data_IF_060191332724
#
_entry.id   IF_060191332724
#
_cell.length_a   1.000
_cell.length_b   1.000
_cell.length_c   1.000
_cell.angle_alpha   90.00
_cell.angle_beta   90.00
_cell.angle_gamma   90.00
#
_symmetry.space_group_name_H-M   'P 1'
#
loop_
_entity.id
_entity.type
_entity.pdbx_description
1 polymer ?
#
# COMPACT_ATOMS: atom_id res chain seq x y z
N UNK A 1 46.42 -3.78 -12.23
CA UNK A 1 46.17 -4.69 -11.15
C UNK A 1 45.34 -4.29 -9.79
N UNK A 2 44.08 -3.63 -9.90
CA UNK A 2 43.16 -3.30 -8.79
C UNK A 2 41.49 -3.85 -9.43
N UNK A 3 41.06 -4.24 -10.36
CA UNK A 3 39.82 -4.67 -11.09
C UNK A 3 39.76 -6.03 -10.84
N UNK A 4 41.20 -6.85 -10.65
CA UNK A 4 40.94 -8.73 -10.45
C UNK A 4 40.61 -8.49 -8.79
N UNK A 5 41.91 -7.72 -8.06
CA UNK A 5 41.17 -8.38 -6.98
C UNK A 5 39.95 -7.46 -5.91
N UNK A 6 39.54 -6.75 -6.97
CA UNK A 6 38.06 -6.32 -6.42
C UNK A 6 37.30 -7.50 -6.99
N UNK A 7 36.61 -7.70 -8.15
CA UNK A 7 36.14 -8.52 -8.39
C UNK A 7 36.06 -10.13 -7.71
N UNK A 8 37.26 -10.91 -7.50
CA UNK A 8 37.60 -11.94 -6.91
C UNK A 8 37.04 -11.60 -5.72
N UNK A 9 37.12 -10.49 -4.89
CA UNK A 9 36.79 -10.14 -3.52
C UNK A 9 35.37 -10.45 -2.91
N UNK A 10 34.86 -9.70 -4.63
CA UNK A 10 33.16 -9.73 -4.37
C UNK A 10 32.62 -11.24 -4.20
N UNK A 11 32.96 -11.70 -4.95
CA UNK A 11 32.63 -13.63 -5.33
C UNK A 11 33.11 -14.82 -4.40
N UNK A 12 33.71 -13.77 -2.85
CA UNK A 12 34.07 -14.73 -2.00
C UNK A 12 33.12 -14.84 -1.34
N UNK A 13 32.61 -16.35 -0.91
CA UNK A 13 31.40 -16.40 0.23
C UNK A 13 31.53 -16.19 1.31
N UNK A 14 32.66 -15.39 1.84
CA UNK A 14 33.03 -14.41 2.75
C UNK A 14 32.66 -13.14 3.15
N UNK A 15 32.77 -12.36 2.04
CA UNK A 15 32.42 -11.21 1.63
C UNK A 15 30.71 -11.54 1.62
N UNK A 16 30.34 -12.37 0.74
CA UNK A 16 28.58 -12.29 1.24
C UNK A 16 27.93 -12.45 2.50
N UNK A 17 28.82 -13.22 3.00
CA UNK A 17 27.97 -13.63 4.60
C UNK A 17 28.84 -12.53 5.50
N UNK A 18 29.73 -11.61 4.64
CA UNK A 18 29.67 -10.65 6.08
C UNK A 18 28.51 -9.31 5.29
N UNK A 19 28.32 -8.86 4.37
CA UNK A 19 27.32 -8.27 3.66
C UNK A 19 26.03 -8.50 4.40
N UNK A 20 25.99 -9.47 4.90
CA UNK A 20 24.39 -10.41 5.03
C UNK A 20 24.52 -10.00 6.69
N UNK A 21 25.41 -10.59 6.93
CA UNK A 21 25.65 -10.24 8.55
C UNK A 21 25.66 -8.78 9.09
N UNK A 22 26.31 -7.87 8.09
CA UNK A 22 26.22 -6.52 8.25
C UNK A 22 24.86 -5.86 7.94
N UNK A 23 24.19 -6.25 6.88
CA UNK A 23 22.46 -6.34 7.08
C UNK A 23 21.75 -6.45 7.87
N UNK A 24 21.83 -7.92 8.04
CA UNK A 24 21.37 -8.54 9.33
C UNK A 24 21.32 -7.78 10.71
N UNK A 25 22.40 -7.12 11.21
CA UNK A 25 22.61 -6.61 12.37
C UNK A 25 21.91 -4.95 11.67
N UNK A 26 21.96 -4.11 10.61
CA UNK A 26 21.25 -2.98 10.38
C UNK A 26 19.63 -3.29 10.76
N UNK A 27 19.21 -4.79 10.44
CA UNK A 27 17.98 -4.76 10.42
C UNK A 27 17.06 -4.35 11.89
N UNK A 28 17.98 -6.16 12.52
CA UNK A 28 17.89 -5.45 14.02
C UNK A 28 17.81 -4.53 14.12
N UNK A 29 19.07 -3.39 14.19
CA UNK A 29 19.21 -1.94 15.22
C UNK A 29 18.13 -1.49 14.44
N UNK A 30 17.44 -1.12 13.51
CA UNK A 30 15.83 -0.94 13.07
C UNK A 30 15.24 -0.64 13.90
N UNK A 31 14.70 -2.51 14.17
CA UNK A 31 13.92 -3.11 14.75
C UNK A 31 14.13 -2.65 16.33
N UNK A 32 15.37 -2.37 16.34
CA UNK A 32 15.37 -2.32 18.29
C UNK A 32 14.85 -0.76 18.46
N UNK A 33 15.18 0.28 17.73
CA UNK A 33 15.23 1.45 17.33
C UNK A 33 13.57 1.98 17.22
N UNK A 34 12.98 0.89 16.57
CA UNK A 34 11.09 0.95 16.04
C UNK A 34 10.63 0.78 17.71
N UNK A 35 11.27 -0.18 18.50
CA UNK A 35 10.45 -0.49 19.76
C UNK A 35 10.70 0.79 20.82
N UNK A 36 11.63 1.16 21.11
CA UNK A 36 12.25 2.55 21.63
C UNK A 36 11.15 3.56 21.26
N UNK A 37 10.80 3.70 20.01
CA UNK A 37 10.32 4.80 19.85
C UNK A 37 8.81 4.44 20.18
N UNK A 38 8.17 3.10 19.85
CA UNK A 38 7.22 2.79 20.43
C UNK A 38 6.66 3.30 21.41
N UNK A 39 7.48 2.43 22.93
CA UNK A 39 7.35 3.18 24.19
C UNK A 39 7.75 4.44 24.36
N UNK A 40 8.38 4.95 23.81
CA UNK A 40 8.51 6.46 24.82
C UNK A 40 6.84 7.45 23.41
N UNK A 41 6.20 6.78 23.02
CA UNK A 41 5.05 7.03 22.19
C UNK A 41 3.60 6.69 23.04
N UNK A 42 3.99 5.36 23.20
CA UNK A 42 2.89 4.87 24.84
C UNK A 42 3.31 5.38 25.72
N UNK A 43 4.41 5.94 26.25
CA UNK A 43 4.61 6.37 27.45
C UNK A 43 3.96 8.28 27.81
N UNK A 44 4.01 8.60 26.20
CA UNK A 44 3.47 10.05 25.75
C UNK A 44 1.93 9.79 25.73
N UNK A 45 1.11 8.92 25.76
CA UNK A 45 -0.17 8.29 25.51
C UNK A 45 -0.08 8.89 24.04
N UNK A 46 0.58 9.25 23.27
CA UNK A 46 0.62 8.90 21.48
C UNK A 46 0.32 8.02 20.77
N UNK A 47 -0.45 7.66 20.25
CA UNK A 47 -1.00 6.19 19.36
C UNK A 47 0.14 5.73 18.89
N UNK A 48 0.27 4.39 18.81
CA UNK A 48 1.75 4.06 17.67
C UNK A 48 1.28 3.27 16.48
N UNK A 49 1.79 3.44 15.83
CA UNK A 49 2.00 2.75 14.59
C UNK A 49 1.20 1.84 14.30
N UNK A 50 1.51 0.26 14.90
CA UNK A 50 0.89 -0.74 15.18
C UNK A 50 -1.01 -0.28 16.05
N UNK A 51 -1.05 0.61 16.37
CA UNK A 51 -2.20 0.78 16.81
C UNK A 51 -3.40 1.55 15.66
N UNK A 52 -2.35 2.31 15.01
CA UNK A 52 -3.40 3.14 13.87
C UNK A 52 -3.38 2.05 12.79
N UNK A 53 -2.64 0.51 12.85
CA UNK A 53 -2.73 -0.20 11.56
C UNK A 53 -3.81 -1.07 12.06
N UNK A 54 -3.70 -1.51 13.41
CA UNK A 54 -5.23 -2.40 13.95
C UNK A 54 -6.69 -1.47 13.55
N UNK A 55 -6.23 -0.30 13.71
CA UNK A 55 -7.53 0.81 13.76
C UNK A 55 -7.78 1.20 12.59
N UNK A 56 -7.34 1.13 11.51
CA UNK A 56 -7.31 1.04 10.19
C UNK A 56 -7.85 -0.71 9.55
N UNK A 57 -7.52 -1.83 9.83
CA UNK A 57 -7.66 -3.14 9.73
C UNK A 57 -9.43 -3.23 10.27
N UNK A 58 -9.92 -2.46 10.87
CA UNK A 58 -11.07 -2.66 11.79
C UNK A 58 -12.39 -1.41 10.89
N UNK A 59 -12.01 -0.46 10.52
CA UNK A 59 -12.51 0.24 9.26
C UNK A 59 -12.55 -0.43 8.38
N UNK A 60 -11.34 -1.38 7.59
CA UNK A 60 -12.18 -1.89 6.55
C UNK A 60 -12.79 -2.69 6.99
N UNK A 61 -12.73 -3.27 7.35
CA UNK A 61 -14.08 -4.67 7.96
C UNK A 61 -15.42 -4.03 8.01
N UNK A 62 -15.29 -2.74 9.08
CA UNK A 62 -16.83 -2.39 9.12
C UNK A 62 -17.57 -2.12 7.79
N UNK A 63 -16.72 -0.95 6.73
CA UNK A 63 -16.82 -0.99 5.10
C UNK A 63 -16.89 -2.19 4.54
N UNK A 64 -16.45 -3.15 4.50
CA UNK A 64 -16.94 -4.19 3.88
C UNK A 64 -18.10 -4.65 4.39
N UNK A 65 -18.20 -4.73 5.45
CA UNK A 65 -20.03 -5.31 5.99
C UNK A 65 -20.89 -4.21 5.79
N UNK A 66 -20.58 -2.96 5.54
CA UNK A 66 -21.52 -2.16 5.05
C UNK A 66 -22.19 -2.39 4.15
N UNK A 67 -20.77 -2.61 2.93
CA UNK A 67 -20.96 -2.67 1.43
C UNK A 67 -21.66 -4.05 1.12
N UNK A 68 -21.71 -4.85 2.27
CA UNK A 68 -22.65 -6.38 2.05
C UNK A 68 -23.92 -5.64 2.26
N UNK A 69 -24.19 -5.10 3.59
CA UNK A 69 -25.42 -5.05 3.82
C UNK A 69 -26.10 -4.02 2.53
N UNK A 70 -25.36 -2.96 2.17
CA UNK A 70 -26.23 -1.90 1.30
C UNK A 70 -26.63 -3.03 -0.19
N UNK A 71 -25.65 -4.13 -0.23
CA UNK A 71 -25.66 -4.79 -1.46
C UNK A 71 -27.13 -5.58 -1.21
N UNK A 72 -26.99 -6.20 0.01
CA UNK A 72 -28.47 -6.72 -0.10
C UNK A 72 -29.91 -5.94 0.61
N UNK A 73 -29.81 -4.97 1.14
CA UNK A 73 -30.63 -3.93 0.60
C UNK A 73 -31.17 -3.32 -0.82
N UNK A 74 -30.37 -3.13 -1.38
CA UNK A 74 -30.72 -2.78 -3.02
C UNK A 74 -31.12 -4.02 -3.78
N UNK A 75 -30.69 -5.44 -3.37
CA UNK A 75 -31.37 -6.65 -3.85
C UNK A 75 -32.85 -6.79 -2.96
N UNK A 76 -33.28 -6.38 -2.32
CA UNK A 76 -34.25 -6.49 -1.64
C UNK A 76 -35.28 -5.46 -2.71
N UNK A 77 -35.08 -3.44 -2.92
CA UNK A 77 -35.57 -2.91 -2.83
C UNK A 77 -35.74 -2.90 -4.21
N UNK A 78 -34.96 -3.20 -5.22
CA UNK A 78 -34.68 -3.39 -6.41
C UNK A 78 -34.24 -1.57 -6.88
N UNK A 79 -33.71 -1.21 -5.73
CA UNK A 79 -32.62 0.07 -6.10
C UNK A 79 -31.61 0.06 -6.29
N UNK A 80 -31.04 0.42 -6.98
CA UNK A 80 -29.56 0.45 -7.34
C UNK A 80 -28.39 1.30 -6.15
N UNK A 81 -27.63 0.94 -6.09
CA UNK A 81 -26.27 1.12 -4.56
C UNK A 81 -26.10 2.32 -4.82
N UNK A 82 -26.08 2.79 -6.19
CA UNK A 82 -24.96 3.86 -6.50
C UNK A 82 -26.51 4.87 -7.47
N UNK A 83 -25.98 6.13 -5.78
CA UNK A 83 -27.19 6.98 -6.89
C UNK A 83 -26.92 7.60 -8.32
N UNK A 84 -27.99 7.53 -8.70
CA UNK A 84 -28.02 8.03 -10.03
C UNK A 84 -27.56 9.18 -10.45
N UNK A 85 -26.46 9.51 -10.88
CA UNK A 85 -25.55 10.75 -11.62
C UNK A 85 -26.15 11.27 -13.01
N UNK A 86 -26.64 12.37 -13.48
CA UNK A 86 -26.87 12.88 -14.48
C UNK A 86 -25.45 12.42 -15.42
N UNK A 87 -25.42 11.76 -16.54
CA UNK A 87 -24.41 11.63 -17.11
C UNK A 87 -24.42 12.79 -17.85
N UNK A 88 -22.87 13.43 -18.20
CA UNK A 88 -22.64 14.50 -18.73
C UNK A 88 -23.26 14.64 -20.05
N UNK A 89 -23.72 15.06 -20.43
CA UNK A 89 -24.46 15.56 -22.17
C UNK A 89 -23.23 15.98 -23.12
N UNK A 90 -22.92 14.56 -24.25
CA UNK A 90 -21.95 14.86 -25.09
C UNK A 90 -22.81 15.50 -25.95
N UNK A 91 -21.97 16.73 -26.29
CA UNK A 91 -21.90 17.76 -27.50
C UNK A 91 -21.60 17.68 -28.08
N UNK A 92 -20.03 17.03 -28.61
CA UNK A 92 -19.59 16.86 -30.01
C UNK A 92 -20.54 15.37 -30.77
N UNK A 93 -20.57 16.35 -31.46
CA UNK A 93 -21.32 16.03 -32.91
C UNK A 93 -19.95 15.26 -33.26
N UNK A 94 -19.56 14.48 -33.90
CA UNK A 94 -18.41 13.61 -35.02
C UNK A 94 -18.57 14.17 -36.08
N UNK A 95 -17.28 14.64 -36.65
CA UNK A 95 -16.93 15.02 -38.09
C UNK A 95 -17.42 14.34 -39.15
N UNK A 96 -18.67 14.89 -39.92
CA UNK A 96 -19.12 14.29 -41.12
C UNK A 96 -17.91 13.68 -41.99
N UNK A 97 -17.69 12.87 -42.22
CA UNK A 97 -16.93 12.34 -43.53
C UNK A 97 -17.12 12.69 -44.87
N UNK A 98 -15.89 13.96 -45.39
CA UNK A 98 -16.37 14.23 -46.60
C UNK A 98 -16.12 12.83 -47.08
N UNK A 99 -16.71 12.81 -48.43
CA UNK A 99 -16.83 11.58 -49.19
C UNK A 99 -15.40 11.88 -50.35
N UNK A 100 -15.08 11.34 -50.75
CA UNK A 100 -13.54 11.36 -51.92
C UNK A 100 -14.71 11.51 -53.51
N UNK A 101 -14.54 12.47 -53.58
CA UNK A 101 -14.95 12.68 -55.44
C UNK A 101 -14.11 12.01 -56.43
#
# INVERSE_FOLDING_TARGET
>A
MANEFGGNLMKSGEFTRVMHGANAANMKLKEARADMMERALDAAHMPTKAEVADLSARLNRIEMTVDRIESMLAAQTGQPTVPDRPKPRRTRKPPQNKAPG
#
